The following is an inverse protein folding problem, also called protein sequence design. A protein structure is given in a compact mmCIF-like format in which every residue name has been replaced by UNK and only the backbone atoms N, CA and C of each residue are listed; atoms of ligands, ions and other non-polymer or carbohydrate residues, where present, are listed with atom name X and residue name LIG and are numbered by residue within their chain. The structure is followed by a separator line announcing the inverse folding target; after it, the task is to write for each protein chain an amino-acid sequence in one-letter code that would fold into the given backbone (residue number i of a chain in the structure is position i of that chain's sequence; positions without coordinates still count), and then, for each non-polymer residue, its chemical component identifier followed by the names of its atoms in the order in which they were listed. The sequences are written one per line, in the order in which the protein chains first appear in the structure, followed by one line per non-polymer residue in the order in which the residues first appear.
data_IF_451538370271
#
_entry.id   IF_451538370271
#
_cell.length_a   1.000
_cell.length_b   1.000
_cell.length_c   1.000
_cell.angle_alpha   90.00
_cell.angle_beta   90.00
_cell.angle_gamma   90.00
#
_symmetry.space_group_name_H-M   'P 1'
#
loop_
_entity.id
_entity.type
_entity.pdbx_description
1 polymer ?
#
# COMPACT_ATOMS: atom_id res chain seq x y z
N UNK A 1 -17.17 20.13 -5.87
CA UNK A 1 -16.07 19.85 -4.65
C UNK A 1 -16.11 20.48 -3.37
N UNK A 2 -16.78 20.32 -2.47
CA UNK A 2 -16.72 20.97 -1.17
C UNK A 2 -15.48 20.51 -0.51
N UNK A 3 -14.59 21.33 -0.61
CA UNK A 3 -13.22 21.44 0.38
C UNK A 3 -13.01 21.10 1.98
N UNK A 4 -13.03 19.94 2.17
CA UNK A 4 -13.21 19.43 3.08
C UNK A 4 -11.40 19.97 3.32
N UNK A 5 -11.40 20.97 4.75
CA UNK A 5 -10.15 21.91 4.83
C UNK A 5 -8.98 20.91 5.21
N UNK A 6 -8.91 19.74 4.98
CA UNK A 6 -7.95 19.32 5.96
C UNK A 6 -6.06 19.25 5.36
N UNK A 7 -5.57 20.40 6.03
CA UNK A 7 -3.87 20.67 5.85
C UNK A 7 -3.88 19.51 6.27
N UNK A 8 -3.29 18.64 5.02
CA UNK A 8 -2.09 17.28 5.57
C UNK A 8 -1.19 16.93 5.10
N UNK A 9 0.15 16.71 5.34
CA UNK A 9 1.29 17.30 5.61
C UNK A 9 1.63 15.82 4.19
N UNK A 10 0.83 14.84 4.20
CA UNK A 10 0.49 13.56 3.14
C UNK A 10 -0.62 13.30 2.63
N UNK A 11 -1.29 13.10 1.32
CA UNK A 11 -2.90 12.56 1.74
C UNK A 11 -2.75 11.36 0.94
N UNK A 12 -3.60 10.31 0.74
CA UNK A 12 -3.50 9.14 -0.01
C UNK A 12 -4.59 8.86 -0.60
N UNK A 13 -5.27 8.89 -2.29
CA UNK A 13 -6.43 8.88 -2.40
C UNK A 13 -6.87 7.41 -3.56
N UNK A 14 -7.72 6.93 -3.33
CA UNK A 14 -8.32 5.87 -4.38
C UNK A 14 -9.05 6.82 -5.41
N UNK A 15 -9.81 5.72 -6.11
CA UNK A 15 -10.67 5.86 -6.62
C UNK A 15 -10.09 7.14 -8.16
N UNK A 16 -9.13 7.82 -8.36
CA UNK A 16 -8.67 9.26 -8.82
C UNK A 16 -9.13 8.65 -10.14
N UNK A 17 -9.69 9.23 -10.95
CA UNK A 17 -9.57 9.10 -12.50
C UNK A 17 -8.49 9.70 -13.07
N UNK A 18 -7.95 9.28 -14.47
CA UNK A 18 -6.62 9.77 -14.83
C UNK A 18 -6.41 10.91 -14.98
N UNK A 19 -7.75 11.37 -16.11
CA UNK A 19 -7.57 12.94 -16.67
C UNK A 19 -7.99 13.61 -15.73
N UNK A 20 -8.92 13.57 -14.41
CA UNK A 20 -8.92 14.39 -13.38
C UNK A 20 -8.06 14.30 -12.46
N UNK A 21 -6.97 13.25 -12.23
CA UNK A 21 -5.78 13.67 -11.57
C UNK A 21 -4.56 14.90 -11.94
N UNK A 22 -4.78 14.49 -13.25
CA UNK A 22 -3.86 15.78 -14.75
C UNK A 22 -4.58 17.15 -14.62
N UNK A 23 -5.76 17.34 -14.27
CA UNK A 23 -6.75 18.26 -15.07
C UNK A 23 -7.43 19.11 -13.83
N UNK A 24 -7.70 18.56 -12.72
CA UNK A 24 -8.00 18.51 -11.73
C UNK A 24 -7.00 18.50 -10.18
N UNK A 25 -6.66 17.44 -9.79
CA UNK A 25 -6.47 16.97 -8.67
C UNK A 25 -4.60 17.76 -8.61
N UNK A 26 -4.07 17.29 -9.51
CA UNK A 26 -2.45 17.66 -9.53
C UNK A 26 -1.98 19.53 -9.63
N UNK A 27 -3.13 19.93 -10.20
CA UNK A 27 -3.11 21.32 -10.26
C UNK A 27 -3.15 21.82 -9.19
N UNK A 28 -4.46 21.74 -8.63
CA UNK A 28 -5.44 22.59 -7.50
C UNK A 28 -4.61 22.36 -6.45
N UNK A 29 -3.59 21.20 -5.97
CA UNK A 29 -2.65 20.53 -5.34
C UNK A 29 -1.37 21.66 -5.44
N UNK A 30 -0.93 21.88 -6.42
CA UNK A 30 0.02 22.71 -6.47
C UNK A 30 0.08 23.65 -6.68
N UNK A 31 -0.96 24.42 -6.15
CA UNK A 31 -1.37 25.45 -5.67
C UNK A 31 -1.23 25.73 -4.17
N UNK A 32 -1.17 24.93 -3.45
CA UNK A 32 -1.60 24.48 -2.44
C UNK A 32 0.17 24.34 -1.69
N UNK A 33 0.98 23.84 -2.76
CA UNK A 33 2.52 23.80 -2.16
C UNK A 33 2.44 21.97 -2.03
N UNK A 34 1.93 21.14 -2.80
CA UNK A 34 1.54 19.76 -2.72
C UNK A 34 2.21 19.60 -4.13
N UNK A 35 3.02 18.27 -4.13
CA UNK A 35 3.48 17.36 -5.37
C UNK A 35 2.64 15.97 -5.54
N UNK A 36 2.64 15.14 -6.78
CA UNK A 36 2.21 13.93 -6.68
C UNK A 36 2.26 13.14 -7.14
N UNK A 37 2.17 11.37 -6.77
CA UNK A 37 2.53 10.72 -7.77
C UNK A 37 1.08 10.05 -7.64
N UNK A 38 0.94 9.29 -9.06
CA UNK A 38 -0.25 8.86 -9.77
C UNK A 38 0.04 7.43 -10.43
N UNK A 39 -0.77 6.70 -10.14
CA UNK A 39 -0.64 5.41 -11.23
C UNK A 39 -2.23 4.59 -11.48
N UNK A 40 -2.77 4.99 -12.79
CA UNK A 40 -3.65 4.28 -13.22
C UNK A 40 -3.97 2.32 -12.72
N UNK A 41 -5.04 1.92 -12.64
CA UNK A 41 -5.57 0.52 -12.52
C UNK A 41 -4.61 -0.28 -13.77
N UNK A 42 -3.88 -1.25 -13.79
CA UNK A 42 -3.78 -2.23 -14.99
C UNK A 42 -4.13 -2.01 -16.16
N UNK A 43 -4.99 -1.85 -16.35
CA UNK A 43 -6.17 -2.20 -16.90
C UNK A 43 -6.36 -1.06 -18.53
N UNK A 44 -6.08 0.19 -17.81
CA UNK A 44 -5.13 1.19 -18.92
C UNK A 44 -4.25 1.43 -19.90
N UNK A 45 -3.25 -0.09 -19.92
CA UNK A 45 -2.87 -0.38 -20.70
C UNK A 45 -2.98 -1.42 -21.44
N UNK A 46 -4.23 -2.07 -21.77
CA UNK A 46 -4.69 -2.24 -22.93
C UNK A 46 -5.90 -1.97 -23.40
N UNK A 47 -6.20 -0.66 -22.87
CA UNK A 47 -7.63 0.19 -23.47
C UNK A 47 -7.37 1.34 -24.62
N UNK A 48 -8.49 1.79 -25.23
CA UNK A 48 -8.56 3.20 -26.08
C UNK A 48 -7.75 4.11 -24.98
N UNK A 49 -7.39 5.13 -25.74
CA UNK A 49 -6.92 6.18 -25.23
C UNK A 49 -8.25 7.09 -24.83
N UNK A 50 -9.11 7.03 -25.12
CA UNK A 50 -10.26 7.50 -24.57
C UNK A 50 -10.98 6.87 -23.15
N UNK A 51 -11.07 5.62 -22.86
CA UNK A 51 -11.32 4.82 -22.02
C UNK A 51 -10.06 4.99 -20.96
N UNK A 52 -8.91 5.09 -21.54
CA UNK A 52 -7.62 4.95 -20.54
C UNK A 52 -7.99 6.78 -19.54
N UNK A 53 -8.46 7.57 -19.97
CA UNK A 53 -8.96 8.57 -19.38
C UNK A 53 -9.71 8.69 -17.86
N UNK A 54 -10.53 7.43 -18.05
CA UNK A 54 -11.64 7.17 -17.12
C UNK A 54 -11.51 5.87 -16.09
N UNK A 55 -9.85 5.63 -16.30
CA UNK A 55 -9.68 4.22 -15.94
C UNK A 55 -8.98 5.08 -13.94
N UNK A 56 -9.54 4.49 -13.22
CA UNK A 56 -9.02 5.22 -11.93
C UNK A 56 -7.83 4.57 -11.21
N UNK A 57 -7.15 5.11 -10.45
CA UNK A 57 -6.01 4.58 -9.11
C UNK A 57 -6.15 4.67 -8.43
N UNK A 58 -4.58 5.21 -8.03
CA UNK A 58 -4.30 5.48 -6.70
C UNK A 58 -2.90 6.58 -6.71
N UNK A 59 -3.57 7.88 -6.04
CA UNK A 59 -2.82 8.78 -6.18
C UNK A 59 -2.13 8.81 -4.49
N UNK A 60 -0.69 9.68 -4.02
CA UNK A 60 -0.11 9.97 -3.34
C UNK A 60 0.65 11.29 -3.15
N UNK A 61 -0.16 12.26 -2.25
CA UNK A 61 0.42 13.79 -2.06
C UNK A 61 0.95 14.31 -1.13
N UNK A 62 2.22 14.93 -1.23
CA UNK A 62 2.77 15.53 -0.41
C UNK A 62 3.66 16.38 -0.51
N UNK A 63 3.59 17.46 0.70
CA UNK A 63 3.97 18.98 0.96
C UNK A 63 5.22 18.92 0.49
N UNK A 64 5.81 19.82 -0.74
CA UNK A 64 6.53 19.81 -0.98
C UNK A 64 8.12 20.47 0.21
N UNK A 65 7.10 21.15 0.12
CA UNK A 65 7.92 22.46 1.94
C UNK A 65 8.35 21.53 2.77
N UNK A 66 7.87 19.90 3.07
CA UNK A 66 8.28 19.14 4.46
C UNK A 66 9.04 18.00 3.69
N UNK A 67 8.72 17.50 2.30
CA UNK A 67 9.07 16.29 1.95
C UNK A 67 10.21 16.50 0.75
N UNK A 68 11.05 15.95 0.18
CA UNK A 68 11.46 15.52 -1.32
C UNK A 68 11.07 13.71 -1.79
N UNK A 69 11.02 13.60 -2.85
CA UNK A 69 10.30 12.79 -3.51
C UNK A 69 12.10 11.81 -4.27
N UNK A 70 11.48 10.64 -3.47
CA UNK A 70 13.21 9.91 -3.76
C UNK A 70 12.79 8.42 -4.58
N UNK A 71 11.58 7.89 -4.19
CA UNK A 71 11.46 6.79 -5.01
C UNK A 71 10.06 6.90 -5.43
N UNK A 72 9.57 6.51 -6.51
CA UNK A 72 8.06 5.98 -6.30
C UNK A 72 7.72 4.73 -7.25
N UNK A 73 6.82 4.64 -7.07
CA UNK A 73 7.07 2.65 -6.97
C UNK A 73 5.11 2.14 -7.58
N UNK A 74 5.24 1.45 -8.33
CA UNK A 74 3.52 1.11 -8.96
C UNK A 74 3.71 -0.51 -8.28
N UNK A 75 2.69 -0.72 -7.59
CA UNK A 75 2.80 -2.58 -7.68
C UNK A 75 1.32 -3.00 -8.40
N UNK A 76 1.62 -3.53 -9.44
CA UNK A 76 0.66 -4.69 -10.10
C UNK A 76 0.06 -6.00 -9.54
N UNK A 77 -0.69 -6.04 -8.99
CA UNK A 77 -0.70 -6.69 -8.10
C UNK A 77 -1.37 -8.38 -8.71
N UNK A 78 -2.27 -8.13 -10.37
CA UNK A 78 -2.22 -9.15 -10.87
C UNK A 78 -0.57 -9.80 -11.94
N UNK A 79 0.26 -9.06 -11.64
CA UNK A 79 1.83 -9.29 -12.21
C UNK A 79 2.39 -10.15 -11.03
N UNK A 80 2.35 -9.66 -9.97
CA UNK A 80 2.96 -10.78 -8.75
C UNK A 80 2.09 -11.74 -8.18
N UNK A 81 0.75 -11.94 -8.62
CA UNK A 81 0.32 -12.91 -8.50
C UNK A 81 0.23 -14.08 -9.71
N UNK A 82 0.52 -13.71 -11.08
CA UNK A 82 1.35 -14.18 -12.14
C UNK A 82 2.54 -14.63 -12.17
N UNK A 83 3.36 -14.25 -10.96
CA UNK A 83 4.66 -14.33 -11.09
C UNK A 83 5.13 -15.19 -9.52
N UNK A 84 4.21 -15.25 -9.21
CA UNK A 84 3.93 -16.49 -7.99
C UNK A 84 2.81 -17.57 -7.55
N UNK A 85 2.40 -17.48 -8.97
CA UNK A 85 1.14 -18.85 -9.35
C UNK A 85 1.63 -20.13 -9.46
N UNK A 86 2.79 -20.45 -9.17
CA UNK A 86 3.27 -22.05 -9.35
C UNK A 86 2.59 -23.09 -8.46
N UNK A 87 1.76 -24.03 -9.37
CA UNK A 87 0.87 -24.68 -8.41
C UNK A 87 -0.09 -24.43 -7.81
N UNK A 88 -0.71 -23.41 -8.25
CA UNK A 88 -2.05 -22.53 -7.83
C UNK A 88 -2.75 -21.93 -8.89
N UNK A 89 -4.18 -23.04 -9.46
CA UNK A 89 -5.03 -21.86 -9.95
C UNK A 89 -6.06 -21.60 -9.22
N UNK A 90 -5.78 -21.19 -7.82
CA UNK A 90 -6.87 -20.76 -7.54
C UNK A 90 -5.84 -18.74 -7.81
N UNK A 91 -4.89 -19.04 -7.90
CA UNK A 91 -3.92 -17.93 -8.10
C UNK A 91 -4.15 -17.06 -9.33
N UNK A 92 -4.26 -18.13 -9.98
CA UNK A 92 -4.09 -17.64 -11.44
C UNK A 92 -5.62 -17.48 -11.64
N UNK A 93 -6.57 -17.76 -11.17
CA UNK A 93 -8.16 -18.12 -11.70
C UNK A 93 -8.77 -16.72 -11.07
N UNK A 94 -8.42 -16.59 -9.37
CA UNK A 94 -9.05 -15.34 -8.68
C UNK A 94 -8.38 -14.36 -8.52
N UNK A 95 -7.04 -14.29 -8.26
CA UNK A 95 -5.95 -13.28 -7.94
C UNK A 95 -5.52 -12.61 -9.68
N UNK A 96 -4.76 -12.92 -9.93
CA UNK A 96 -4.49 -12.43 -10.88
C UNK A 96 -5.28 -12.00 -12.28
N UNK A 97 -6.19 -12.08 -12.56
CA UNK A 97 -7.65 -11.67 -12.83
C UNK A 97 -7.80 -10.55 -12.50
N UNK A 98 -7.67 -10.01 -11.46
CA UNK A 98 -8.09 -8.33 -10.91
C UNK A 98 -6.92 -7.73 -11.26
N UNK A 99 -7.52 -6.72 -11.37
CA UNK A 99 -6.42 -5.44 -11.80
C UNK A 99 -5.92 -4.59 -11.28
N UNK A 100 -6.41 -4.72 -9.74
CA UNK A 100 -5.82 -3.55 -8.59
C UNK A 100 -4.73 -3.35 -8.70
N UNK A 101 -4.55 -2.44 -7.76
CA UNK A 101 -3.20 -1.92 -7.61
C UNK A 101 -2.71 -1.27 -6.32
N UNK A 102 -1.31 -0.93 -5.80
CA UNK A 102 -1.07 0.17 -4.89
C UNK A 102 0.33 0.45 -5.28
N UNK A 103 0.51 1.83 -4.84
CA UNK A 103 1.55 2.97 -5.22
C UNK A 103 2.20 3.50 -3.79
N UNK A 104 3.22 3.26 -3.94
CA UNK A 104 4.40 3.64 -2.77
C UNK A 104 5.67 4.59 -2.97
N UNK A 105 5.55 5.77 -2.41
CA UNK A 105 6.50 6.51 -2.89
C UNK A 105 7.52 7.03 -0.97
N UNK A 106 9.00 7.17 -1.33
CA UNK A 106 9.77 7.06 -0.40
C UNK A 106 10.31 8.33 -0.49
N UNK A 107 9.87 8.88 0.23
CA UNK A 107 10.11 10.80 0.77
C UNK A 107 11.71 10.75 1.47
N UNK A 108 12.05 11.48 1.51
CA UNK A 108 13.10 12.46 2.51
C UNK A 108 12.12 13.46 2.94
N UNK A 109 12.09 13.37 4.25
CA UNK A 109 11.86 14.36 5.54
C UNK A 109 12.94 15.15 5.93
N UNK A 110 12.35 16.63 5.23
CA UNK A 110 13.29 17.48 5.86
C UNK A 110 13.26 17.69 6.93
N UNK A 111 14.61 18.32 7.10
CA UNK A 111 15.15 18.32 8.92
C UNK A 111 14.66 19.61 9.98
N UNK A 112 14.14 20.52 9.52
CA UNK A 112 13.48 21.43 9.72
C UNK A 112 12.40 21.11 10.47
N UNK A 113 11.52 19.67 10.46
CA UNK A 113 10.68 19.14 11.18
C UNK A 113 10.90 18.46 12.35
N UNK A 114 12.07 18.57 12.28
CA UNK A 114 12.31 17.72 13.89
C UNK A 114 13.21 18.82 14.35
N UNK A 115 11.29 19.16 15.38
CA UNK A 115 11.67 19.95 16.45
C UNK A 115 12.84 19.71 17.62
N UNK A 116 13.26 20.71 17.86
CA UNK A 116 14.44 21.24 18.68
C UNK A 116 14.41 20.34 20.34
N UNK A 117 13.29 18.96 20.08
CA UNK A 117 13.55 18.20 21.11
C UNK A 117 13.61 16.87 20.67
N UNK A 118 13.40 16.42 19.25
CA UNK A 118 13.81 15.08 18.74
C UNK A 118 15.24 15.42 18.34
N UNK A 119 16.67 15.27 19.31
CA UNK A 119 17.80 15.03 18.65
C UNK A 119 17.97 14.26 17.41
N UNK A 120 18.71 14.33 16.45
CA UNK A 120 18.19 13.51 15.15
C UNK A 120 19.38 12.89 15.86
N UNK A 121 19.31 11.27 15.73
CA UNK A 121 20.08 10.63 16.08
C UNK A 121 21.87 10.47 15.59
N UNK A 122 21.89 11.36 14.56
CA UNK A 122 23.13 12.07 14.15
C UNK A 122 22.88 13.04 13.50
N UNK A 123 23.66 14.28 13.93
CA UNK A 123 23.23 15.89 13.37
C UNK A 123 23.17 15.82 11.44
N UNK A 124 23.37 14.77 10.92
CA UNK A 124 23.84 14.83 9.56
C UNK A 124 23.01 13.85 8.97
N UNK A 125 22.29 12.94 9.36
CA UNK A 125 21.58 12.38 8.78
C UNK A 125 20.11 12.30 7.95
N UNK A 126 20.01 12.55 6.46
CA UNK A 126 18.63 12.76 6.15
C UNK A 126 17.45 11.54 6.99
N UNK A 127 16.46 11.63 7.01
CA UNK A 127 14.96 11.13 6.91
C UNK A 127 14.62 10.38 6.24
N UNK A 128 14.37 9.10 5.86
CA UNK A 128 13.22 8.40 4.90
C UNK A 128 12.01 8.57 5.69
N UNK A 129 11.00 8.48 4.88
CA UNK A 129 9.94 7.88 5.13
C UNK A 129 8.92 7.00 3.66
N UNK A 130 8.17 6.12 4.07
CA UNK A 130 7.40 5.07 3.33
C UNK A 130 6.19 5.28 2.97
N UNK A 131 5.51 6.28 2.33
CA UNK A 131 4.24 6.71 2.01
C UNK A 131 3.51 5.22 0.99
N UNK A 132 2.43 4.39 1.49
CA UNK A 132 2.03 3.69 0.53
C UNK A 132 0.75 3.67 0.60
N UNK A 133 0.11 3.50 -0.38
CA UNK A 133 -0.89 3.65 -0.78
C UNK A 133 -1.93 2.40 -2.00
N UNK A 134 -3.04 1.80 -1.02
CA UNK A 134 -3.61 0.79 -2.06
C UNK A 134 -5.44 0.51 -2.23
N UNK A 135 -5.79 0.31 -3.37
CA UNK A 135 -7.77 -0.13 -3.25
C UNK A 135 -7.38 -1.53 -3.77
N UNK A 136 -7.59 -2.02 -2.54
CA UNK A 136 -8.16 -4.03 -2.97
C UNK A 136 -8.87 -4.29 -3.78
N UNK A 137 -9.28 -5.10 -4.01
CA UNK A 137 -10.71 -5.75 -4.41
C UNK A 137 -11.62 -5.49 -3.36
N UNK A 138 -12.89 -5.58 -4.33
CA UNK A 138 -14.40 -5.01 -3.32
C UNK A 138 -14.99 -6.21 -3.01
N UNK A 139 -15.22 -6.98 -4.24
CA UNK A 139 -16.21 -7.82 -3.85
C UNK A 139 -16.48 -9.12 -2.84
N UNK A 140 -17.28 -9.04 -1.43
CA UNK A 140 -17.54 -9.61 -0.51
C UNK A 140 -16.64 -10.94 -0.10
N UNK A 141 -17.29 -11.46 -1.47
CA UNK A 141 -17.11 -13.07 -2.19
C UNK A 141 -15.31 -13.51 -2.39
N UNK A 142 -14.64 -12.67 -2.38
CA UNK A 142 -13.31 -12.46 -2.58
C UNK A 142 -12.41 -12.49 -1.04
N UNK A 143 -12.91 -12.52 -0.25
CA UNK A 143 -11.80 -12.42 1.02
C UNK A 143 -10.29 -12.82 0.65
N UNK A 144 -10.12 -13.79 -0.23
CA UNK A 144 -9.12 -14.87 -0.24
C UNK A 144 -8.26 -14.03 -1.17
N UNK A 145 -8.94 -12.91 -2.69
CA UNK A 145 -7.86 -12.03 -2.71
C UNK A 145 -7.79 -10.81 -2.29
N UNK A 146 -8.79 -10.13 -1.21
CA UNK A 146 -8.00 -9.06 -0.62
C UNK A 146 -7.22 -9.60 0.26
N UNK A 147 -6.92 -10.55 0.74
CA UNK A 147 -5.90 -10.84 1.94
C UNK A 147 -4.63 -11.35 0.66
N UNK A 148 -4.49 -11.98 -0.24
CA UNK A 148 -3.53 -11.90 -1.18
C UNK A 148 -2.75 -10.60 -1.24
N UNK A 149 -3.77 -9.80 -2.14
CA UNK A 149 -3.32 -8.87 -2.60
C UNK A 149 -2.33 -7.57 -1.40
N UNK A 150 -3.00 -7.93 -0.06
CA UNK A 150 -2.61 -7.02 1.28
C UNK A 150 -1.13 -8.14 1.35
N UNK A 151 -1.35 -9.20 1.79
CA UNK A 151 -0.12 -9.38 1.32
C UNK A 151 1.18 -9.17 0.34
N UNK A 152 0.61 -9.60 -0.79
CA UNK A 152 2.17 -9.49 -1.83
C UNK A 152 2.48 -7.45 -1.68
N UNK A 153 1.29 -6.62 -1.65
CA UNK A 153 2.06 -5.34 -1.41
C UNK A 153 2.41 -5.07 -0.16
N UNK A 154 2.20 -5.46 0.91
CA UNK A 154 3.38 -5.43 2.33
C UNK A 154 5.06 -6.28 2.13
N UNK A 155 4.93 -7.15 1.03
CA UNK A 155 5.44 -7.81 0.95
C UNK A 155 6.78 -6.63 -0.35
N UNK A 156 5.86 -6.69 -1.51
CA UNK A 156 6.65 -5.57 -1.87
C UNK A 156 7.28 -4.48 -1.63
N UNK A 157 6.56 -3.60 -0.50
CA UNK A 157 7.10 -2.60 0.10
C UNK A 157 7.84 -3.01 1.13
N UNK A 158 8.27 -4.07 1.26
CA UNK A 158 9.27 -4.33 2.28
C UNK A 158 10.79 -4.37 1.25
N UNK A 159 10.28 -5.02 -0.47
CA UNK A 159 11.32 -5.24 -1.14
C UNK A 159 11.84 -3.97 -1.74
N UNK A 160 10.95 -3.21 -1.74
CA UNK A 160 10.95 -1.20 -1.79
C UNK A 160 12.16 -0.43 -0.84
N UNK A 161 11.66 -1.08 0.65
CA UNK A 161 12.88 -0.49 1.58
C UNK A 161 14.19 -0.50 1.50
N UNK A 162 14.21 -2.27 1.43
CA UNK A 162 15.28 -2.75 0.80
C UNK A 162 16.38 -2.36 0.13
N UNK A 163 15.79 -1.88 -1.01
CA UNK A 163 16.91 -0.96 -2.22
C UNK A 163 16.61 0.38 -2.03
N UNK A 164 15.68 0.57 -1.06
CA UNK A 164 15.57 2.50 -0.58
C UNK A 164 16.86 2.27 0.54
N UNK A 165 17.41 1.09 1.10
CA UNK A 165 18.35 1.18 2.51
C UNK A 165 19.71 0.85 1.85
N UNK A 166 19.88 -0.31 0.68
CA UNK A 166 21.40 -0.44 0.19
C UNK A 166 21.62 0.64 -0.76
N UNK A 167 21.00 1.98 -1.36
CA UNK A 167 21.50 2.89 -1.68
C UNK A 167 22.73 3.42 -1.53
N UNK A 168 23.80 4.21 -2.55
CA UNK A 168 24.78 4.90 -2.01
C UNK A 168 24.34 6.34 -1.61
N UNK A 169 24.41 6.76 -0.18
CA UNK A 169 24.08 8.26 0.00
C UNK A 169 22.36 7.45 0.51
N UNK A 170 21.87 6.37 1.16
CA UNK A 170 20.84 6.22 1.92
C UNK A 170 21.33 6.43 3.47
N UNK A 171 20.87 7.26 4.21
CA UNK A 171 21.08 7.72 5.93
C UNK A 171 21.13 6.36 6.58
N UNK A 172 20.54 5.41 5.94
CA UNK A 172 20.53 4.40 6.67
C UNK A 172 20.65 3.16 5.69
N UNK A 173 21.18 1.87 6.29
CA UNK A 173 21.65 0.97 6.01
C UNK A 173 20.37 -0.35 6.65
N UNK A 174 20.29 0.09 7.60
CA UNK A 174 18.92 -1.01 8.03
C UNK A 174 17.56 -0.89 7.52
N UNK A 175 16.69 -1.75 6.74
CA UNK A 175 15.50 -0.98 5.95
C UNK A 175 14.63 -1.34 7.14
N UNK A 176 14.57 -1.93 8.25
CA UNK A 176 13.43 -1.82 9.79
C UNK A 176 13.77 -0.32 10.06
N UNK A 177 14.68 0.84 9.70
CA UNK A 177 14.88 2.21 10.16
C UNK A 177 13.95 2.86 9.23
N UNK A 178 13.11 2.69 8.40
CA UNK A 178 12.46 3.49 7.70
C UNK A 178 11.12 3.46 8.24
N UNK A 179 10.59 4.13 8.78
CA UNK A 179 8.83 4.11 9.16
C UNK A 179 8.36 4.28 7.94
N UNK A 180 7.36 3.28 8.07
CA UNK A 180 5.83 3.10 7.13
C UNK A 180 4.63 3.80 7.14
N UNK A 181 3.79 4.39 6.62
CA UNK A 181 2.67 4.62 6.44
C UNK A 181 1.75 4.17 5.46
N UNK A 182 1.08 2.96 5.68
CA UNK A 182 -0.01 2.69 4.95
C UNK A 182 -1.20 3.14 4.95
N UNK A 183 -1.39 3.74 3.50
CA UNK A 183 -2.84 3.97 3.40
C UNK A 183 -3.90 2.76 3.14
N UNK A 184 -4.74 2.25 2.85
CA UNK A 184 -5.26 1.73 1.86
C UNK A 184 -7.25 1.49 1.73
N UNK A 185 -7.95 1.75 0.69
CA UNK A 185 -8.91 1.08 0.79
C UNK A 185 -8.85 -0.44 0.92
N UNK A 186 -9.42 -1.20 1.85
CA UNK A 186 -8.78 -2.25 2.10
C UNK A 186 -10.22 -3.13 1.48
N UNK A 187 -11.09 -3.09 1.48
CA UNK A 187 -12.67 -3.19 1.42
C UNK A 187 -13.05 -4.68 2.21
N UNK A 188 -12.35 -4.23 3.54
CA UNK A 188 -12.42 -5.48 4.22
C UNK A 188 -12.48 -4.98 6.04
N UNK A 189 -13.32 -5.56 6.90
CA UNK A 189 -13.89 -5.25 7.99
C UNK A 189 -12.75 -5.41 8.80
N UNK A 190 -12.97 -4.90 10.19
CA UNK A 190 -11.68 -5.08 11.18
C UNK A 190 -11.91 -6.22 11.89
N UNK A 191 -12.17 -6.89 11.76
CA UNK A 191 -12.38 -8.70 12.26
C UNK A 191 -12.33 -9.39 10.80
N UNK A 192 -11.81 -9.11 9.78
CA UNK A 192 -11.24 -9.71 8.76
C UNK A 192 -9.39 -10.02 8.73
N UNK A 193 -9.52 -11.41 8.21
CA UNK A 193 -8.04 -11.76 8.38
C UNK A 193 -7.36 -10.87 7.67
N UNK A 194 -7.61 -9.70 6.66
CA UNK A 194 -6.84 -8.38 6.11
C UNK A 194 -6.26 -7.53 7.15
N UNK A 195 -7.06 -7.18 7.87
CA UNK A 195 -7.08 -6.12 9.26
C UNK A 195 -5.97 -7.11 10.53
N UNK A 196 -6.37 -8.94 10.80
CA UNK A 196 -5.83 -9.54 11.57
C UNK A 196 -3.74 -9.71 10.61
N UNK A 197 -3.81 -9.88 9.95
CA UNK A 197 -2.55 -9.91 9.05
C UNK A 197 -1.56 -8.77 9.25
N UNK A 198 -2.56 -7.66 8.98
CA UNK A 198 -1.69 -6.39 9.45
C UNK A 198 -1.35 -5.77 10.91
N UNK A 199 -2.37 -5.95 11.34
CA UNK A 199 -2.37 -5.82 12.40
C UNK A 199 -1.27 -6.56 13.82
N UNK A 200 -1.11 -7.92 13.43
CA UNK A 200 -0.95 -9.14 14.14
C UNK A 200 0.55 -9.18 13.92
N UNK A 201 0.90 -8.76 12.75
CA UNK A 201 2.51 -8.46 12.10
C UNK A 201 2.53 -10.58 10.95
N UNK A 202 1.11 -10.92 11.00
CA UNK A 202 0.97 -12.29 10.29
C UNK A 202 -0.57 -13.26 10.48
N UNK A 203 -0.57 -13.62 9.65
CA UNK A 203 -1.97 -14.62 9.84
C UNK A 203 -1.64 -15.74 9.69
N UNK A 204 -2.32 -17.07 9.75
CA UNK A 204 -2.01 -18.38 9.57
C UNK A 204 -2.48 -18.21 8.37
N UNK A 205 -2.05 -19.69 7.45
CA UNK A 205 -2.13 -19.94 6.36
C UNK A 205 -3.18 -20.91 6.08
N UNK A 206 -4.05 -21.28 7.33
CA UNK A 206 -5.37 -22.24 6.82
C UNK A 206 -6.42 -20.92 7.51
N UNK A 207 -5.86 -19.63 7.42
CA UNK A 207 -6.95 -18.85 8.00
C UNK A 207 -8.50 -19.02 7.03
N UNK A 208 -9.54 -18.87 7.62
CA UNK A 208 -10.95 -19.05 6.61
C UNK A 208 -11.35 -17.95 5.72
N UNK A 209 -10.61 -17.04 5.81
CA UNK A 209 -10.38 -16.03 4.61
C UNK A 209 -9.78 -16.56 3.38
N UNK A 210 -9.31 -17.79 3.18
CA UNK A 210 -8.68 -18.43 1.99
C UNK A 210 -9.74 -19.49 1.47
N UNK A 211 -10.53 -19.33 1.78
CA UNK A 211 -11.60 -20.64 1.50
C UNK A 211 -11.29 -21.96 1.59
N UNK A 212 -10.22 -22.13 2.37
CA UNK A 212 -10.27 -23.62 2.00
C UNK A 212 -9.30 -23.96 0.52
N UNK A 213 -9.41 -22.63 -0.29
CA UNK A 213 -8.75 -23.15 -1.53
C UNK A 213 -6.63 -23.17 -1.82
N UNK A 214 -6.69 -24.36 -2.14
CA UNK A 214 -5.17 -24.37 -1.87
C UNK A 214 -3.89 -23.71 -2.53
N UNK A 215 -3.84 -22.86 -1.94
CA UNK A 215 -2.96 -21.45 -2.25
C UNK A 215 -1.27 -22.43 -1.24
N UNK A 216 -1.27 -23.08 -0.78
CA UNK A 216 -0.45 -23.03 0.92
C UNK A 216 0.74 -22.67 0.41
N UNK A 217 1.40 -23.45 -0.86
CA UNK A 217 2.75 -23.16 -0.54
C UNK A 217 3.52 -21.89 -1.83
N UNK A 218 2.55 -21.62 -2.55
CA UNK A 218 2.66 -20.04 -3.10
C UNK A 218 2.47 -19.09 -2.18
N UNK A 219 1.93 -18.88 -1.50
CA UNK A 219 1.21 -17.90 -0.32
C UNK A 219 2.72 -17.70 0.55
N UNK A 220 3.98 -18.81 0.58
CA UNK A 220 4.75 -18.50 1.37
C UNK A 220 5.86 -17.49 0.76
N UNK A 221 5.75 -17.89 -0.46
CA UNK A 221 6.18 -16.07 -1.22
C UNK A 221 6.21 -15.10 -1.03
N UNK A 222 5.21 -14.65 -0.07
CA UNK A 222 5.17 -13.49 0.90
C UNK A 222 5.31 -13.39 2.08
N UNK A 223 6.26 -14.75 2.86
CA UNK A 223 6.52 -14.26 3.94
C UNK A 223 7.77 -14.11 4.18
N UNK A 224 8.09 -13.48 5.33
CA UNK A 224 9.64 -12.52 5.21
C UNK A 224 10.18 -13.58 5.96
N UNK A 225 9.88 -14.68 5.70
CA UNK A 225 11.01 -15.58 6.50
C UNK A 225 11.42 -16.58 5.07
N UNK A 226 10.62 -17.13 3.79
CA UNK A 226 10.83 -17.51 2.82
C UNK A 226 10.99 -18.73 3.20
N UNK A 227 11.11 -19.58 2.07
CA UNK A 227 10.79 -21.08 2.14
C UNK A 227 11.25 -22.11 3.21
N UNK A 228 12.55 -21.54 3.53
CA UNK A 228 13.50 -22.32 4.70
C UNK A 228 13.46 -21.82 5.99
N UNK A 229 12.62 -21.24 6.32
CA UNK A 229 12.34 -20.57 8.07
C UNK A 229 11.15 -21.89 7.91
N UNK A 230 11.30 -22.33 9.27
CA UNK A 230 10.34 -23.62 10.09
C UNK A 230 8.94 -22.75 9.88
N UNK A 231 8.18 -22.39 9.35
CA UNK A 231 6.90 -22.15 8.99
C UNK A 231 5.54 -22.80 9.78
N UNK A 232 5.71 -22.02 10.82
CA UNK A 232 4.77 -22.96 11.91
C UNK A 232 3.16 -22.67 11.56
N UNK A 233 2.98 -22.74 9.85
CA UNK A 233 1.75 -22.46 9.51
C UNK A 233 1.06 -21.14 9.34
N UNK A 234 2.57 -20.11 9.15
CA UNK A 234 2.28 -18.55 9.35
C UNK A 234 2.84 -18.03 8.38
N UNK A 235 1.80 -16.98 7.58
CA UNK A 235 2.55 -15.79 6.97
C UNK A 235 3.01 -15.10 7.69
N UNK A 236 4.05 -14.28 7.34
CA UNK A 236 4.38 -12.66 8.42
C UNK A 236 5.12 -11.75 7.46
N UNK A 237 4.70 -10.79 8.38
CA UNK A 237 5.78 -9.48 8.11
C UNK A 237 6.42 -8.40 9.23
N UNK A 238 7.47 -8.39 8.76
CA UNK A 238 8.57 -7.41 9.91
C UNK A 238 7.83 -6.35 10.76
N UNK A 239 7.05 -5.58 9.69
CA UNK A 239 6.27 -4.35 9.93
C UNK A 239 5.47 -4.25 11.21
N UNK A 240 5.70 -3.18 12.25
CA UNK A 240 4.74 -3.26 13.50
C UNK A 240 3.47 -2.69 13.23
N UNK A 241 2.79 -2.73 12.56
CA UNK A 241 1.89 -1.95 12.21
C UNK A 241 0.82 -1.67 12.97
N UNK A 242 0.31 -0.49 13.42
CA UNK A 242 -1.11 -0.30 14.20
C UNK A 242 -2.14 0.56 13.54
N UNK A 243 -3.32 0.81 13.88
CA UNK A 243 -4.18 1.36 13.27
C UNK A 243 -4.21 2.94 13.69
N UNK A 244 -4.21 4.19 12.91
CA UNK A 244 -4.71 5.29 13.55
C UNK A 244 -6.11 5.12 14.06
N UNK A 245 -6.86 4.41 13.42
CA UNK A 245 -8.21 4.70 14.02
C UNK A 245 -8.90 3.31 14.95
N UNK A 246 -7.88 2.68 15.60
CA UNK A 246 -8.34 1.77 16.71
C UNK A 246 -9.29 2.22 17.89
N UNK A 247 -10.01 0.92 18.14
CA UNK A 247 -11.14 1.00 19.61
C UNK A 247 -12.51 1.79 18.60
N UNK A 248 -12.57 1.75 17.43
CA UNK A 248 -13.92 1.86 16.91
C UNK A 248 -14.09 3.48 16.93
N UNK A 249 -12.84 4.05 17.14
CA UNK A 249 -12.97 5.84 16.44
C UNK A 249 -13.78 6.55 15.74
N UNK A 250 -13.87 5.71 14.39
CA UNK A 250 -14.85 5.83 13.79
C UNK A 250 -16.24 4.78 13.68
N UNK A 251 -17.43 4.63 13.61
CA UNK A 251 -18.42 3.59 13.37
C UNK A 251 -17.99 3.17 12.15
N UNK A 252 -17.96 4.00 11.20
CA UNK A 252 -17.82 3.85 9.81
C UNK A 252 -16.91 4.52 9.37
N UNK A 253 -16.33 3.85 7.51
CA UNK A 253 -15.43 4.08 6.88
C UNK A 253 -16.17 4.62 5.26
N UNK A 254 -17.12 3.79 5.13
CA UNK A 254 -17.88 3.66 4.01
C UNK A 254 -19.53 3.63 4.80
N UNK A 255 -20.01 4.94 3.54
CA UNK A 255 -21.36 4.78 4.29
C UNK A 255 -22.43 4.94 2.95
N UNK A 256 -22.89 4.08 2.73
CA UNK A 256 -24.17 3.65 1.59
C UNK A 256 -25.32 3.39 2.17
N UNK A 257 -26.26 3.09 1.37
CA UNK A 257 -27.78 2.76 1.86
C UNK A 257 -27.68 1.05 2.42
N UNK A 258 -26.75 0.20 1.85
CA UNK A 258 -26.63 -0.77 1.50
C UNK A 258 -25.76 -1.74 2.52
N UNK A 259 -24.90 -0.60 2.66
CA UNK A 259 -23.40 -1.27 3.46
C UNK A 259 -23.00 0.08 4.05
N UNK A 260 -22.03 -0.12 5.56
CA UNK A 260 -22.18 0.60 6.60
C UNK A 260 -20.63 -0.08 7.45
#
# INVERSE_FOLDING_TARGET
LKSCHCQVAAASNQEVETEQYFTLFLPALKERGYDGFFSPKSRAKIMSEQERKHVDGCAIFFKTEKFTLVQKHTVEFNQVAMANSDGSEAMLNRVMTKDNIGVAVVLEVHKELFGAGMKPIHAADKQLLIVANAHMHWDPEYSDVKLIQTMMFVSEVKNILEKASSRPGSPTADPNSIPLVLCADLNSLPDSGVVEYLSNGGVADNHKDFKELRYNECLMNFSCNGKNGSSEGRITHGFQLKSAYENNLMPYTNYTFDFK
#
